data_IF_726775323585
#
_entry.id   IF_726775323585
#
_cell.length_a   1.000
_cell.length_b   1.000
_cell.length_c   1.000
_cell.angle_alpha   90.00
_cell.angle_beta   90.00
_cell.angle_gamma   90.00
#
_symmetry.space_group_name_H-M   'P 1'
#
loop_
_entity.id
_entity.type
_entity.pdbx_description
1 polymer ?
#
# COMPACT_ATOMS: atom_id res chain seq x y z
N UNK A 1 -39.01 -11.98 16.24
CA UNK A 1 -37.87 -12.14 16.00
C UNK A 1 -37.63 -12.17 14.39
N UNK A 2 -38.01 -12.78 13.64
CA UNK A 2 -38.03 -13.01 12.11
C UNK A 2 -38.25 -11.96 11.42
N UNK A 3 -39.27 -11.17 11.62
CA UNK A 3 -39.57 -9.74 11.00
C UNK A 3 -38.67 -8.64 11.71
N UNK A 4 -38.38 -9.06 12.02
CA UNK A 4 -36.71 -7.85 12.85
C UNK A 4 -35.83 -8.10 11.72
N UNK A 5 -35.37 -9.21 12.03
CA UNK A 5 -34.26 -9.32 11.44
C UNK A 5 -34.80 -9.11 9.73
N UNK A 6 -35.92 -9.14 9.37
CA UNK A 6 -36.23 -9.46 8.25
C UNK A 6 -36.06 -7.74 7.86
N UNK A 7 -36.68 -7.28 8.95
CA UNK A 7 -36.81 -5.05 8.40
C UNK A 7 -35.09 -4.56 8.85
N UNK A 8 -34.23 -5.27 9.43
CA UNK A 8 -32.60 -4.86 9.45
C UNK A 8 -32.36 -5.19 8.16
N UNK A 9 -32.42 -6.66 7.12
CA UNK A 9 -31.91 -6.71 5.97
C UNK A 9 -31.93 -5.91 5.13
N UNK A 10 -33.67 -5.50 5.15
CA UNK A 10 -34.33 -4.80 3.89
C UNK A 10 -33.64 -3.09 4.11
N UNK A 11 -33.44 -2.80 5.29
CA UNK A 11 -32.67 -1.14 5.54
C UNK A 11 -31.71 -1.40 4.97
N UNK A 12 -30.97 -2.25 4.70
CA UNK A 12 -29.40 -2.10 4.15
C UNK A 12 -29.22 -2.76 3.11
N UNK A 13 -30.32 -3.52 2.14
CA UNK A 13 -30.01 -4.06 0.85
C UNK A 13 -29.84 -3.20 0.42
N UNK A 14 -29.61 -2.06 -0.04
CA UNK A 14 -29.56 -1.03 -0.62
C UNK A 14 -28.46 -0.49 -1.08
N UNK A 15 -27.37 -0.79 -0.02
CA UNK A 15 -26.14 -1.30 0.00
C UNK A 15 -25.18 -2.53 -0.36
N UNK A 16 -25.95 -3.77 0.23
CA UNK A 16 -25.37 -4.99 0.07
C UNK A 16 -25.84 -5.36 -1.74
N UNK A 17 -26.52 -4.54 -2.10
CA UNK A 17 -26.51 -4.94 -4.08
C UNK A 17 -25.48 -5.19 -4.45
N UNK A 18 -24.42 -4.53 -4.17
CA UNK A 18 -23.33 -4.58 -4.65
C UNK A 18 -22.10 -5.55 -4.12
N UNK A 19 -22.50 -6.08 -3.28
CA UNK A 19 -21.56 -6.49 -1.86
C UNK A 19 -21.30 -8.15 -2.47
N UNK A 20 -20.21 -8.91 -2.31
CA UNK A 20 -20.51 -9.67 -2.63
C UNK A 20 -20.31 -11.63 -1.82
N UNK A 21 -20.91 -12.41 -1.90
CA UNK A 21 -22.39 -13.34 -1.42
C UNK A 21 -21.23 -13.49 -0.28
N UNK A 22 -20.20 -13.77 0.28
CA UNK A 22 -18.40 -13.79 1.24
C UNK A 22 -19.21 -12.62 2.58
N UNK A 23 -19.31 -11.47 2.06
CA UNK A 23 -19.82 -10.33 2.41
C UNK A 23 -20.99 -10.15 3.16
N UNK A 24 -22.45 -10.47 2.03
CA UNK A 24 -23.43 -10.76 2.43
C UNK A 24 -23.89 -11.64 3.52
N UNK A 25 -23.07 -12.49 3.57
CA UNK A 25 -23.33 -13.84 4.21
C UNK A 25 -22.95 -13.48 5.35
N UNK A 26 -21.78 -12.81 5.43
CA UNK A 26 -21.29 -12.64 7.22
C UNK A 26 -22.23 -11.23 7.89
N UNK A 27 -22.74 -10.26 6.91
CA UNK A 27 -23.67 -9.68 6.97
C UNK A 27 -25.23 -10.49 7.66
N UNK A 28 -25.81 -11.05 7.41
CA UNK A 28 -26.53 -11.47 7.78
C UNK A 28 -26.39 -12.42 9.04
N UNK A 29 -25.54 -13.25 8.89
CA UNK A 29 -25.34 -13.58 10.23
C UNK A 29 -25.29 -13.05 11.28
N UNK A 30 -24.15 -11.78 10.91
CA UNK A 30 -24.05 -10.89 11.93
C UNK A 30 -25.38 -10.28 12.53
N UNK A 31 -26.13 -9.71 11.65
CA UNK A 31 -27.38 -9.51 11.80
C UNK A 31 -28.48 -10.36 12.69
N UNK A 32 -28.33 -11.49 12.44
CA UNK A 32 -28.93 -12.52 12.91
C UNK A 32 -28.69 -12.72 14.18
N UNK A 33 -27.55 -13.10 14.27
CA UNK A 33 -26.78 -13.24 16.27
C UNK A 33 -27.42 -11.64 16.88
N UNK A 34 -27.27 -10.98 16.38
CA UNK A 34 -27.53 -9.80 17.41
C UNK A 34 -28.78 -8.85 17.05
N UNK A 35 -29.84 -9.97 16.62
CA UNK A 35 -31.38 -9.32 16.41
C UNK A 35 -31.68 -10.78 17.27
N UNK A 36 -31.39 -12.15 17.24
CA UNK A 36 -31.71 -13.19 18.29
C UNK A 36 -31.35 -12.56 19.87
N UNK A 37 -30.06 -12.30 20.14
CA UNK A 37 -29.14 -11.94 21.38
C UNK A 37 -30.38 -10.95 22.01
N UNK A 38 -30.69 -9.33 21.18
CA UNK A 38 -31.22 -9.01 21.51
C UNK A 38 -33.18 -9.02 21.86
N UNK A 39 -33.37 -9.38 21.08
CA UNK A 39 -34.82 -9.34 21.10
C UNK A 39 -35.78 -10.73 21.62
N UNK A 40 -34.48 -11.79 21.74
CA UNK A 40 -34.71 -13.08 22.84
C UNK A 40 -34.07 -12.92 23.67
N UNK A 41 -34.69 -12.84 25.20
CA UNK A 41 -34.28 -12.90 26.66
C UNK A 41 -34.04 -14.03 27.22
N UNK A 42 -32.50 -14.18 26.97
CA UNK A 42 -31.50 -15.71 27.64
C UNK A 42 -31.46 -15.33 28.99
N UNK A 43 -32.30 -15.89 29.80
CA UNK A 43 -31.38 -15.99 31.16
C UNK A 43 -30.20 -16.15 31.46
N UNK A 44 -29.57 -16.70 30.52
CA UNK A 44 -28.08 -16.89 30.82
C UNK A 44 -27.06 -16.01 30.06
N UNK A 45 -27.86 -15.37 29.08
CA UNK A 45 -26.70 -14.89 28.45
C UNK A 45 -27.35 -13.35 28.16
N UNK A 46 -27.39 -12.12 28.44
CA UNK A 46 -28.30 -10.82 28.09
C UNK A 46 -27.50 -10.45 26.81
N UNK A 47 -28.05 -9.80 26.12
CA UNK A 47 -27.14 -9.00 24.74
C UNK A 47 -26.25 -8.29 24.90
N UNK A 48 -25.81 -7.55 26.30
CA UNK A 48 -25.18 -6.63 26.41
C UNK A 48 -23.48 -7.89 26.69
N UNK A 49 -23.79 -9.34 27.77
CA UNK A 49 -23.01 -10.06 27.26
C UNK A 49 -22.26 -10.67 26.13
N UNK A 50 -23.84 -10.81 25.15
CA UNK A 50 -23.29 -11.67 24.00
C UNK A 50 -22.42 -10.76 23.18
N UNK A 51 -22.73 -9.12 23.40
CA UNK A 51 -21.61 -8.25 22.64
C UNK A 51 -20.61 -7.69 23.01
N UNK A 52 -20.34 -7.73 24.19
CA UNK A 52 -18.96 -8.17 25.06
C UNK A 52 -18.57 -9.08 24.73
N UNK A 53 -18.50 -10.41 24.69
CA UNK A 53 -18.01 -11.52 24.64
C UNK A 53 -17.66 -11.59 23.19
N UNK A 54 -18.32 -11.59 22.09
CA UNK A 54 -18.15 -10.83 20.51
C UNK A 54 -17.21 -9.63 20.51
N UNK A 55 -17.08 -8.70 21.01
CA UNK A 55 -15.82 -8.28 20.54
C UNK A 55 -14.88 -8.04 21.46
N UNK A 56 -14.57 -8.62 22.59
CA UNK A 56 -13.06 -9.57 23.36
C UNK A 56 -13.01 -10.67 23.41
N UNK A 57 -13.86 -11.69 22.58
CA UNK A 57 -13.23 -13.36 22.69
C UNK A 57 -13.17 -13.77 21.43
N UNK A 58 -12.05 -13.95 20.81
CA UNK A 58 -11.89 -14.78 19.76
C UNK A 58 -12.56 -16.34 20.35
N UNK A 59 -13.47 -17.30 19.26
CA UNK A 59 -13.37 -18.63 20.04
C UNK A 59 -12.41 -19.57 20.23
N UNK A 60 -11.29 -18.88 19.69
CA UNK A 60 -9.82 -20.23 20.08
C UNK A 60 -9.42 -19.71 21.66
N UNK A 61 -9.92 -18.67 22.58
CA UNK A 61 -9.76 -18.28 23.80
C UNK A 61 -10.50 -19.19 24.01
N UNK A 62 -11.44 -20.41 23.58
CA UNK A 62 -12.17 -21.13 24.72
C UNK A 62 -11.66 -22.46 24.67
N UNK A 63 -10.55 -22.64 23.30
CA UNK A 63 -9.48 -23.81 22.64
C UNK A 63 -8.77 -24.12 24.04
N UNK A 64 -8.76 -24.51 24.93
CA UNK A 64 -7.36 -25.00 26.08
C UNK A 64 -8.12 -25.04 27.58
N UNK A 65 -8.81 -24.17 28.00
CA UNK A 65 -8.90 -24.24 29.59
C UNK A 65 -10.19 -25.45 29.84
N UNK A 66 -9.49 -25.86 31.54
CA UNK A 66 -11.02 -26.75 31.92
C UNK A 66 -12.41 -26.11 31.52
N UNK A 67 -13.11 -27.13 31.61
CA UNK A 67 -14.60 -26.61 31.89
C UNK A 67 -15.38 -26.04 32.77
N UNK A 68 -14.44 -25.92 33.76
CA UNK A 68 -14.72 -25.66 35.06
C UNK A 68 -14.68 -24.16 35.38
N UNK A 69 -13.90 -23.43 34.30
CA UNK A 69 -13.54 -21.74 34.62
C UNK A 69 -14.64 -21.01 33.50
N UNK A 70 -15.19 -21.47 32.66
CA UNK A 70 -16.26 -20.59 32.01
C UNK A 70 -17.27 -20.70 32.73
N UNK A 71 -18.30 -19.31 32.74
CA UNK A 71 -19.80 -18.85 32.85
C UNK A 71 -20.66 -19.35 32.27
N UNK A 72 -21.42 -19.61 32.20
CA UNK A 72 -22.75 -20.14 31.31
C UNK A 72 -23.20 -19.38 30.02
N UNK A 73 -23.15 -18.17 30.53
CA UNK A 73 -22.84 -17.21 29.10
C UNK A 73 -22.15 -17.41 27.80
N UNK A 74 -20.75 -17.98 28.42
CA UNK A 74 -19.28 -18.07 27.94
C UNK A 74 -19.26 -19.48 26.78
N UNK A 75 -19.96 -20.14 27.69
CA UNK A 75 -20.14 -21.43 27.34
C UNK A 75 -21.05 -21.73 25.90
N UNK A 76 -22.37 -21.02 26.33
CA UNK A 76 -23.10 -21.03 25.29
C UNK A 76 -22.30 -20.35 24.08
N UNK A 77 -21.88 -18.92 24.20
CA UNK A 77 -21.34 -17.97 22.99
C UNK A 77 -20.53 -18.85 22.43
N UNK A 78 -19.19 -20.09 23.11
CA UNK A 78 -18.18 -20.58 22.74
C UNK A 78 -18.88 -21.59 22.06
N UNK A 79 -20.18 -22.06 22.15
CA UNK A 79 -21.00 -23.19 21.09
C UNK A 79 -21.38 -22.41 20.11
N UNK A 80 -22.27 -21.08 20.25
CA UNK A 80 -22.48 -20.39 19.01
C UNK A 80 -21.65 -20.23 18.29
N UNK A 81 -20.24 -19.69 18.86
CA UNK A 81 -18.98 -19.37 18.41
C UNK A 81 -18.41 -20.42 16.65
N UNK A 82 -18.31 -21.32 17.53
CA UNK A 82 -17.48 -22.93 17.10
C UNK A 82 -18.75 -23.63 15.99
N UNK A 83 -20.43 -23.60 16.41
CA UNK A 83 -20.81 -24.13 15.42
C UNK A 83 -21.12 -23.39 14.46
N UNK A 84 -21.40 -21.77 14.35
CA UNK A 84 -21.40 -21.26 13.46
C UNK A 84 -20.51 -20.41 12.70
N UNK A 85 -19.26 -20.93 13.03
CA UNK A 85 -17.92 -20.16 12.66
C UNK A 85 -17.93 -18.42 12.34
N UNK A 86 -18.40 -17.65 13.38
CA UNK A 86 -18.29 -16.68 13.17
C UNK A 86 -17.46 -16.04 14.32
N UNK A 87 -17.20 -14.56 13.81
CA UNK A 87 -16.19 -13.76 14.64
C UNK A 87 -16.62 -12.71 14.69
N UNK A 88 -15.82 -11.56 15.60
CA UNK A 88 -16.18 -10.19 15.81
C UNK A 88 -16.18 -9.88 13.74
N UNK A 89 -17.41 -8.76 13.33
CA UNK A 89 -17.36 -8.08 12.13
C UNK A 89 -17.12 -6.83 12.33
N UNK A 90 -16.78 -6.47 11.36
CA UNK A 90 -16.49 -4.69 10.85
C UNK A 90 -18.04 -3.95 11.04
N UNK A 91 -19.07 -4.76 10.65
CA UNK A 91 -20.67 -4.65 10.60
C UNK A 91 -21.58 -4.67 11.96
N UNK A 92 -20.79 -5.25 12.72
CA UNK A 92 -21.34 -5.29 14.46
C UNK A 92 -22.08 -4.00 14.99
N UNK A 93 -20.87 -2.74 14.82
CA UNK A 93 -21.54 -2.02 15.32
C UNK A 93 -22.89 -0.85 14.70
N UNK A 94 -22.80 -0.85 13.38
CA UNK A 94 -23.54 -0.02 12.67
C UNK A 94 -24.76 -1.28 12.65
N UNK A 95 -24.89 -2.40 13.17
CA UNK A 95 -26.04 -3.28 12.90
C UNK A 95 -26.60 -3.26 14.60
N UNK A 96 -25.83 -3.01 15.76
CA UNK A 96 -26.04 -2.62 16.72
C UNK A 96 -26.94 -1.52 16.94
N UNK A 97 -26.19 0.06 16.49
CA UNK A 97 -27.21 0.87 16.20
C UNK A 97 -28.04 1.08 15.63
N UNK A 98 -28.48 0.27 14.27
CA UNK A 98 -29.76 0.10 13.84
C UNK A 98 -30.65 -0.60 14.88
N UNK A 99 -30.35 -1.85 15.41
CA UNK A 99 -31.38 -2.15 16.36
C UNK A 99 -32.01 -1.63 16.91
N UNK A 100 -30.97 -0.77 17.94
CA UNK A 100 -31.30 0.09 19.38
C UNK A 100 -31.79 1.10 18.79
N UNK A 101 -32.05 2.05 17.32
CA UNK A 101 -31.96 3.54 16.95
C UNK A 101 -32.81 3.61 15.73
N UNK A 102 -33.31 2.47 15.17
CA UNK A 102 -34.33 2.05 13.68
C UNK A 102 -33.96 3.22 12.33
N UNK A 103 -32.55 3.13 12.78
CA UNK A 103 -32.23 3.49 11.33
C UNK A 103 -30.64 3.71 11.35
N UNK A 104 -29.86 3.86 9.63
CA UNK A 104 -28.33 3.78 9.30
C UNK A 104 -28.04 5.13 9.98
N UNK A 105 -26.80 5.09 10.71
CA UNK A 105 -26.09 6.52 10.93
C UNK A 105 -25.17 7.19 9.97
N UNK A 106 -24.62 6.17 9.51
CA UNK A 106 -23.29 6.51 8.12
C UNK A 106 -23.66 5.69 6.86
N UNK A 107 -24.37 5.93 5.54
CA UNK A 107 -24.43 5.45 4.46
C UNK A 107 -23.73 5.45 4.20
N UNK A 108 -22.35 6.58 3.79
CA UNK A 108 -21.29 6.60 3.20
C UNK A 108 -20.78 5.51 3.62
N UNK A 109 -20.06 5.77 4.99
CA UNK A 109 -19.12 4.93 6.09
C UNK A 109 -19.45 3.36 5.83
N UNK A 110 -20.68 3.43 5.41
CA UNK A 110 -21.32 1.73 5.04
C UNK A 110 -20.58 0.88 4.02
N UNK A 111 -20.65 2.07 3.14
CA UNK A 111 -20.76 1.64 1.71
C UNK A 111 -19.17 1.36 1.41
N UNK A 112 -18.20 2.16 1.80
CA UNK A 112 -16.78 1.69 1.70
C UNK A 112 -16.48 0.89 2.62
N UNK A 113 -16.89 0.75 3.97
CA UNK A 113 -16.59 -0.95 4.52
C UNK A 113 -16.94 -1.91 3.51
N UNK A 114 -18.00 -2.06 2.99
CA UNK A 114 -18.63 -2.85 1.89
C UNK A 114 -17.67 -2.94 0.51
N UNK A 115 -17.59 -1.92 -0.20
CA UNK A 115 -16.32 -2.07 -0.89
C UNK A 115 -14.93 -2.47 -0.84
N UNK A 116 -14.41 -2.58 0.71
CA UNK A 116 -13.10 -2.84 1.22
C UNK A 116 -12.96 -4.39 1.71
N UNK A 117 -14.35 -4.62 2.16
CA UNK A 117 -14.98 -6.29 2.71
C UNK A 117 -15.04 -7.01 0.94
N UNK A 118 -15.26 -6.52 0.05
CA UNK A 118 -15.18 -7.10 -1.58
C UNK A 118 -14.09 -7.51 -1.68
N UNK A 119 -13.07 -6.08 -1.40
CA UNK A 119 -11.63 -6.10 -1.82
C UNK A 119 -10.69 -7.78 -1.45
N UNK A 120 -11.05 -7.19 -0.31
CA UNK A 120 -10.81 -8.67 0.15
C UNK A 120 -11.25 -10.07 0.31
N UNK A 121 -12.40 -10.58 -0.06
CA UNK A 121 -13.22 -11.20 -0.47
C UNK A 121 -12.67 -11.97 -1.94
N UNK A 122 -12.57 -10.70 -2.97
CA UNK A 122 -11.46 -10.88 -3.86
C UNK A 122 -10.32 -11.79 -3.34
N UNK A 123 -9.29 -10.62 -2.80
CA UNK A 123 -7.87 -11.11 -3.13
C UNK A 123 -8.07 -12.76 -2.06
N UNK A 124 -9.05 -13.40 -0.80
CA UNK A 124 -8.95 -14.25 -0.49
C UNK A 124 -9.05 -15.25 -1.39
N UNK A 125 -9.83 -15.36 -2.73
CA UNK A 125 -10.44 -16.34 -3.50
C UNK A 125 -9.85 -16.42 -4.17
N UNK A 126 -8.62 -15.03 -4.68
CA UNK A 126 -7.47 -15.06 -5.57
C UNK A 126 -5.93 -16.35 -5.15
N UNK A 127 -6.09 -15.69 -3.71
CA UNK A 127 -5.11 -16.84 -2.76
C UNK A 127 -5.10 -18.32 -2.57
N UNK A 128 -6.85 -18.53 -2.44
CA UNK A 128 -7.38 -20.09 -2.84
C UNK A 128 -6.45 -20.18 -4.08
N UNK A 129 -7.00 -19.64 -4.95
CA UNK A 129 -6.97 -20.42 -6.18
C UNK A 129 -5.21 -20.78 -6.37
N UNK A 130 -4.67 -19.44 -5.90
CA UNK A 130 -3.11 -19.49 -5.95
C UNK A 130 -2.94 -20.85 -5.34
N UNK A 131 -3.08 -20.99 -4.30
CA UNK A 131 -2.79 -22.55 -3.66
C UNK A 131 -3.39 -23.79 -4.23
N UNK A 132 -4.68 -23.21 -4.58
CA UNK A 132 -5.02 -24.61 -5.45
C UNK A 132 -4.08 -25.15 -6.65
N UNK A 133 -3.43 -24.30 -7.05
CA UNK A 133 -2.86 -24.48 -8.57
C UNK A 133 -1.64 -25.14 -7.92
N UNK A 134 -0.81 -24.56 -6.55
CA UNK A 134 0.47 -25.23 -5.80
C UNK A 134 0.21 -26.66 -5.19
N UNK A 135 -0.79 -26.73 -5.41
CA UNK A 135 -1.47 -28.25 -4.61
C UNK A 135 -1.42 -29.23 -5.90
N UNK A 136 -1.20 -28.98 -6.90
CA UNK A 136 -1.44 -30.04 -8.20
C UNK A 136 0.32 -30.13 -7.96
N UNK A 137 1.01 -29.49 -7.87
CA UNK A 137 2.36 -29.43 -8.20
C UNK A 137 3.41 -30.16 -6.70
N UNK A 138 2.46 -29.87 -5.42
CA UNK A 138 2.60 -30.35 -4.21
C UNK A 138 2.47 -31.44 -3.33
N UNK A 139 0.84 -31.77 -3.97
CA UNK A 139 0.23 -32.88 -3.46
C UNK A 139 0.52 -34.62 -4.45
N UNK A 140 1.49 -34.39 -5.69
CA UNK A 140 1.23 -35.84 -6.14
C UNK A 140 2.46 -35.89 -6.81
N UNK A 141 2.93 -37.50 -6.90
CA UNK A 141 4.30 -37.44 -7.96
C UNK A 141 3.94 -38.19 -9.30
N UNK A 142 2.42 -37.24 -10.07
CA UNK A 142 2.08 -38.39 -10.90
C UNK A 142 2.48 -36.76 -12.09
N UNK A 143 2.23 -37.48 -13.73
CA UNK A 143 3.06 -36.46 -14.32
C UNK A 143 1.89 -35.68 -14.32
N UNK A 144 1.11 -34.22 -14.11
CA UNK A 144 0.26 -33.30 -14.03
C UNK A 144 1.10 -32.17 -15.06
N UNK A 145 1.89 -32.03 -15.06
CA UNK A 145 3.05 -30.91 -15.64
C UNK A 145 1.91 -29.77 -16.29
N UNK A 146 1.33 -30.44 -17.29
CA UNK A 146 -0.05 -29.62 -18.07
C UNK A 146 -0.59 -28.76 -17.55
N UNK A 147 -1.42 -29.71 -16.90
CA UNK A 147 -2.42 -29.10 -15.89
C UNK A 147 -2.01 -28.31 -14.07
N UNK A 148 -0.61 -27.97 -14.09
CA UNK A 148 -0.24 -27.06 -13.48
C UNK A 148 0.26 -26.08 -14.02
N UNK A 149 0.78 -25.71 -15.10
CA UNK A 149 1.03 -24.88 -16.04
C UNK A 149 -0.48 -24.10 -16.68
N UNK A 150 -1.47 -24.69 -16.71
CA UNK A 150 -2.67 -24.76 -17.50
C UNK A 150 -3.44 -23.82 -16.37
N UNK A 151 -3.07 -24.08 -14.98
CA UNK A 151 -4.09 -23.40 -13.45
C UNK A 151 -3.04 -22.26 -13.26
N UNK A 152 -1.46 -21.98 -13.38
CA UNK A 152 -0.84 -20.57 -13.20
C UNK A 152 -1.31 -19.75 -14.32
N UNK A 153 -1.32 -20.36 -15.58
CA UNK A 153 -1.43 -19.15 -16.63
C UNK A 153 -3.06 -18.68 -16.58
N UNK A 154 -4.01 -19.60 -16.50
CA UNK A 154 -5.40 -19.30 -16.08
C UNK A 154 -5.37 -17.69 -14.88
N UNK A 155 -4.77 -17.90 -14.20
CA UNK A 155 -4.26 -16.78 -12.88
C UNK A 155 -4.26 -15.84 -13.38
N UNK A 156 -2.95 -15.83 -14.26
CA UNK A 156 -2.56 -14.89 -15.33
C UNK A 156 -3.03 -14.11 -16.13
N UNK A 157 -3.84 -14.74 -16.59
CA UNK A 157 -4.61 -14.54 -17.75
C UNK A 157 -5.58 -13.22 -17.44
N UNK A 158 -6.63 -14.08 -15.84
CA UNK A 158 -7.70 -13.46 -15.69
C UNK A 158 -7.57 -12.47 -14.43
N UNK A 159 -6.77 -12.67 -13.59
CA UNK A 159 -6.64 -12.08 -12.19
C UNK A 159 -5.13 -11.26 -12.14
N UNK A 160 -4.64 -10.87 -13.66
CA UNK A 160 -3.02 -10.51 -13.27
C UNK A 160 -2.94 -9.34 -12.42
N UNK A 161 -3.68 -8.46 -12.36
CA UNK A 161 -4.11 -6.68 -11.56
C UNK A 161 -4.22 -7.02 -10.23
N UNK A 162 -4.68 -8.30 -9.75
CA UNK A 162 -4.69 -8.50 -8.38
C UNK A 162 -3.74 -9.35 -7.85
N UNK A 163 -2.86 -9.98 -8.49
CA UNK A 163 -1.40 -10.87 -7.74
C UNK A 163 -0.65 -9.91 -7.13
N UNK A 164 -0.15 -10.70 -5.78
CA UNK A 164 0.99 -9.80 -5.58
C UNK A 164 2.52 -10.29 -6.11
N UNK A 165 3.08 -9.00 -5.32
CA UNK A 165 4.33 -9.11 -6.79
C UNK A 165 5.11 -11.04 -6.32
N UNK A 166 5.15 -11.07 -4.92
CA UNK A 166 5.87 -12.40 -4.59
C UNK A 166 5.42 -13.99 -5.16
N UNK A 167 3.96 -13.90 -5.51
CA UNK A 167 3.07 -14.77 -5.85
C UNK A 167 3.35 -14.64 -7.56
N UNK A 168 3.59 -13.66 -8.26
CA UNK A 168 3.84 -13.54 -9.71
C UNK A 168 5.23 -13.71 -9.79
N UNK A 169 6.17 -13.25 -9.13
CA UNK A 169 7.34 -13.76 -9.19
C UNK A 169 7.66 -15.45 -9.36
N UNK A 170 7.03 -15.91 -8.59
CA UNK A 170 7.07 -17.43 -8.00
C UNK A 170 6.70 -18.33 -9.07
N UNK A 171 5.27 -17.75 -9.73
CA UNK A 171 4.71 -18.29 -10.73
C UNK A 171 5.47 -18.34 -11.71
N UNK A 172 6.23 -16.85 -12.71
CA UNK A 172 6.68 -16.75 -13.83
C UNK A 172 7.95 -17.43 -13.24
N UNK A 173 8.94 -17.03 -12.62
CA UNK A 173 10.03 -18.34 -12.37
C UNK A 173 9.65 -19.76 -12.34
N UNK A 174 8.69 -20.56 -11.60
CA UNK A 174 8.56 -21.67 -12.18
C UNK A 174 7.97 -22.02 -13.20
N UNK A 175 7.47 -21.24 -14.19
CA UNK A 175 6.85 -20.91 -15.88
C UNK A 175 8.33 -21.22 -16.86
N UNK A 176 8.97 -20.45 -16.59
CA UNK A 176 10.31 -20.44 -17.27
C UNK A 176 11.24 -21.40 -16.55
N UNK A 177 11.31 -21.96 -15.41
CA UNK A 177 11.69 -23.68 -15.77
C UNK A 177 11.11 -24.76 -16.72
N UNK A 178 10.44 -24.50 -16.54
CA UNK A 178 9.80 -25.43 -17.26
C UNK A 178 9.38 -25.21 -19.18
N UNK A 179 10.38 -24.18 -19.28
CA UNK A 179 10.40 -22.64 -20.82
C UNK A 179 9.31 -22.49 -21.41
N UNK A 180 7.73 -22.17 -20.61
CA UNK A 180 6.92 -21.41 -21.04
C UNK A 180 7.47 -20.06 -21.21
N UNK A 181 6.62 -19.54 -22.62
CA UNK A 181 6.78 -18.26 -22.55
C UNK A 181 6.34 -17.09 -21.18
N UNK A 182 6.97 -15.94 -21.17
CA UNK A 182 6.54 -15.31 -20.18
C UNK A 182 6.14 -14.21 -20.10
N UNK A 183 7.02 -13.61 -21.17
CA UNK A 183 7.27 -12.34 -21.72
C UNK A 183 6.39 -11.56 -21.88
N UNK A 184 5.25 -11.46 -22.35
CA UNK A 184 3.97 -10.76 -22.37
C UNK A 184 3.47 -10.72 -20.50
N UNK A 185 3.71 -11.32 -19.92
CA UNK A 185 3.14 -11.52 -18.45
C UNK A 185 4.01 -10.25 -17.78
N UNK A 186 5.40 -10.35 -17.78
CA UNK A 186 6.50 -9.90 -17.34
C UNK A 186 6.06 -8.40 -18.16
N UNK A 187 6.07 -7.78 -19.23
CA UNK A 187 5.62 -6.73 -19.47
C UNK A 187 4.11 -5.84 -18.68
N UNK A 188 3.29 -6.64 -19.12
CA UNK A 188 2.23 -6.30 -18.50
C UNK A 188 1.91 -5.81 -16.67
N UNK A 189 2.85 -6.67 -15.91
CA UNK A 189 2.70 -6.98 -14.64
C UNK A 189 3.99 -5.82 -14.53
N UNK A 190 4.96 -5.35 -14.85
CA UNK A 190 5.53 -4.31 -14.95
C UNK A 190 4.96 -2.48 -15.61
N UNK A 191 4.07 -2.41 -16.37
CA UNK A 191 3.20 -1.57 -16.44
C UNK A 191 2.16 -1.04 -15.64
N UNK A 192 1.91 -2.42 -14.71
CA UNK A 192 0.86 -2.34 -13.54
C UNK A 192 1.47 -1.91 -12.51
N UNK A 193 2.80 -2.90 -12.00
CA UNK A 193 3.73 -2.02 -11.04
C UNK A 193 3.92 -0.63 -11.30
N UNK A 194 4.15 -0.10 -12.51
CA UNK A 194 4.49 1.14 -12.64
C UNK A 194 3.16 2.05 -12.31
N UNK A 195 2.11 2.14 -12.61
CA UNK A 195 1.02 2.20 -12.51
C UNK A 195 0.25 2.34 -10.78
N UNK A 196 0.60 1.79 -10.13
CA UNK A 196 0.05 1.24 -8.92
C UNK A 196 1.01 1.80 -7.87
N UNK A 197 2.42 1.66 -8.09
CA UNK A 197 3.60 1.59 -6.57
C UNK A 197 4.06 2.92 -6.88
N UNK A 198 4.40 3.45 -6.22
CA UNK A 198 5.60 4.50 -5.58
C UNK A 198 6.86 3.99 -5.31
N UNK A 199 7.82 3.86 -6.41
CA UNK A 199 8.89 3.11 -5.84
C UNK A 199 9.81 4.23 -5.40
N UNK A 200 9.78 5.42 -4.88
CA UNK A 200 10.33 6.64 -3.90
C UNK A 200 10.73 6.13 -2.59
N UNK A 201 9.66 5.24 -2.17
CA UNK A 201 9.41 4.09 -0.96
C UNK A 201 10.31 3.84 -0.45
N UNK A 202 11.44 3.69 0.41
CA UNK A 202 12.19 2.78 0.67
C UNK A 202 11.56 1.57 1.20
N UNK A 203 10.61 1.75 2.18
CA UNK A 203 9.94 -0.17 2.02
C UNK A 203 9.26 -0.68 1.13
N UNK A 204 8.97 -0.15 0.04
CA UNK A 204 8.58 -0.38 -1.83
C UNK A 204 10.04 -1.47 -1.95
N UNK A 205 11.03 -0.62 -2.14
CA UNK A 205 11.96 -1.22 -2.69
C UNK A 205 12.53 -2.22 -1.95
N UNK A 206 12.51 -2.37 -0.72
CA UNK A 206 12.83 -3.65 -0.03
C UNK A 206 11.91 -4.43 -0.68
N UNK A 207 10.82 -4.60 -0.33
CA UNK A 207 10.28 -5.66 -0.76
C UNK A 207 10.34 -6.94 -2.46
N UNK A 208 11.08 -5.72 -2.98
CA UNK A 208 11.64 -6.37 -4.37
C UNK A 208 12.87 -6.69 -4.69
N UNK A 209 13.87 -7.11 -3.41
CA UNK A 209 14.76 -7.62 -3.50
C UNK A 209 14.97 -9.06 -3.67
N UNK A 210 14.04 -9.39 -3.34
CA UNK A 210 14.18 -10.80 -3.38
C UNK A 210 13.25 -11.79 -4.50
N UNK A 211 13.34 -10.83 -5.72
CA UNK A 211 12.54 -10.91 -6.84
C UNK A 211 13.53 -12.39 -7.16
N UNK A 212 12.97 -13.60 -7.54
CA UNK A 212 14.14 -14.35 -8.26
C UNK A 212 14.26 -14.38 -9.97
N UNK A 213 12.72 -13.90 -10.78
CA UNK A 213 12.92 -13.89 -11.95
C UNK A 213 13.42 -12.29 -12.28
N UNK A 214 14.82 -13.00 -12.43
CA UNK A 214 15.99 -12.30 -13.41
C UNK A 214 15.04 -10.94 -14.45
N UNK A 215 14.45 -11.07 -15.34
CA UNK A 215 13.66 -10.35 -16.65
C UNK A 215 12.58 -9.26 -15.51
N UNK A 216 11.91 -9.91 -14.93
CA UNK A 216 11.02 -9.06 -13.72
C UNK A 216 11.76 -7.93 -12.92
N UNK A 217 13.27 -8.60 -11.83
CA UNK A 217 13.75 -7.84 -11.02
C UNK A 217 14.41 -6.32 -12.34
N UNK A 218 14.75 -6.87 -13.75
CA UNK A 218 15.06 -5.61 -14.80
C UNK A 218 14.46 -4.88 -14.80
N UNK A 219 13.15 -5.07 -15.11
CA UNK A 219 12.09 -4.36 -15.90
C UNK A 219 11.51 -3.68 -13.96
N UNK A 220 11.61 -4.13 -13.12
CA UNK A 220 11.60 -3.17 -11.98
C UNK A 220 12.61 -2.36 -11.83
N UNK A 221 14.00 -2.62 -11.77
CA UNK A 221 15.19 -2.17 -11.31
C UNK A 221 14.67 -0.65 -12.63
N UNK A 222 14.57 -1.11 -14.08
CA UNK A 222 14.31 -0.02 -14.86
C UNK A 222 13.12 1.34 -14.38
N UNK A 223 12.09 0.57 -13.87
CA UNK A 223 11.22 1.35 -12.78
C UNK A 223 11.40 2.10 -11.84
N UNK A 224 12.16 1.64 -11.19
CA UNK A 224 12.85 2.43 -10.03
C UNK A 224 13.61 3.40 -10.36
N UNK A 225 14.20 3.35 -11.56
CA UNK A 225 15.58 4.25 -11.99
C UNK A 225 14.54 5.62 -12.88
N UNK A 226 13.45 5.09 -13.90
CA UNK A 226 13.03 5.84 -13.91
C UNK A 226 11.99 6.46 -13.65
N UNK A 227 11.90 6.50 -12.04
CA UNK A 227 11.01 6.52 -11.08
C UNK A 227 11.86 7.75 -10.29
N UNK A 228 13.63 8.05 -10.52
CA UNK A 228 14.50 8.81 -9.97
C UNK A 228 14.43 10.70 -10.60
N UNK A 229 12.91 10.72 -10.61
CA UNK A 229 13.01 11.99 -11.31
C UNK A 229 12.67 12.88 -10.01
N UNK A 230 14.70 13.35 -10.06
CA UNK A 230 14.90 13.92 -9.09
C UNK A 230 14.55 15.33 -9.60
N UNK A 231 13.85 16.68 -8.69
CA UNK A 231 13.64 17.55 -8.85
C UNK A 231 14.74 18.58 -8.32
N UNK A 232 14.86 19.65 -8.66
CA UNK A 232 15.80 20.78 -8.25
C UNK A 232 15.79 20.79 -6.45
N UNK A 233 14.26 20.94 -6.96
CA UNK A 233 13.61 21.32 -5.31
C UNK A 233 14.00 20.31 -4.42
N UNK A 234 13.51 18.86 -4.36
CA UNK A 234 13.70 17.84 -3.75
C UNK A 234 14.92 16.97 -2.83
N UNK A 235 15.71 17.40 -4.40
CA UNK A 235 17.46 17.21 -3.95
C UNK A 235 18.02 18.06 -2.82
N UNK A 236 17.54 19.13 -3.33
CA UNK A 236 18.20 20.43 -2.47
C UNK A 236 17.80 20.55 -1.07
N UNK A 237 16.44 20.15 -1.15
CA UNK A 237 15.82 19.69 0.29
C UNK A 237 16.40 18.50 0.91
N UNK A 238 17.10 17.77 0.45
CA UNK A 238 17.33 16.51 1.25
C UNK A 238 18.87 17.13 1.70
N UNK A 239 19.44 17.30 0.97
CA UNK A 239 20.78 17.81 0.88
C UNK A 239 21.16 18.84 1.87
N UNK A 240 19.76 19.75 2.26
CA UNK A 240 20.15 20.52 3.24
C UNK A 240 19.70 19.56 4.46
N UNK A 241 18.87 18.75 4.81
CA UNK A 241 18.79 18.00 6.01
C UNK A 241 19.01 17.01 6.19
N UNK A 242 20.20 16.61 5.69
CA UNK A 242 20.96 15.65 5.47
C UNK A 242 22.83 15.53 5.61
N UNK A 243 23.06 14.77 6.40
CA UNK A 243 24.61 15.17 5.84
C UNK A 243 25.13 14.25 4.74
N UNK A 244 24.41 13.27 4.52
CA UNK A 244 24.67 11.94 3.57
C UNK A 244 24.00 11.89 2.45
N UNK A 245 24.63 11.59 1.63
CA UNK A 245 23.52 11.46 0.00
C UNK A 245 24.20 10.24 -1.04
N UNK A 246 23.01 9.74 -2.02
CA UNK A 246 23.47 8.53 -2.36
C UNK A 246 24.12 9.08 -4.20
N UNK A 247 24.79 8.60 -4.56
CA UNK A 247 25.78 8.81 -5.48
C UNK A 247 24.61 9.34 -7.11
N UNK A 248 23.67 8.92 -6.60
CA UNK A 248 22.80 8.72 -7.76
C UNK A 248 22.05 10.73 -7.54
N UNK A 249 22.19 10.94 -6.76
CA UNK A 249 21.67 12.44 -6.45
C UNK A 249 23.05 13.48 -6.85
N UNK A 250 24.01 13.02 -6.57
CA UNK A 250 25.38 13.72 -7.42
C UNK A 250 25.50 13.53 -8.49
N UNK A 251 25.02 12.47 -9.11
CA UNK A 251 24.69 12.54 -10.60
C UNK A 251 24.10 13.46 -11.48
N UNK A 252 22.56 13.04 -10.69
CA UNK A 252 21.70 13.94 -11.37
C UNK A 252 21.69 15.41 -11.26
N UNK A 253 22.39 16.00 -10.20
CA UNK A 253 23.01 17.24 -9.92
C UNK A 253 23.98 18.20 -11.13
N UNK A 254 24.78 17.25 -11.01
CA UNK A 254 26.00 17.31 -12.27
C UNK A 254 25.94 17.75 -13.31
N UNK A 255 24.32 16.78 -13.63
CA UNK A 255 23.85 17.11 -15.17
C UNK A 255 22.94 18.06 -15.64
N UNK A 256 22.41 19.46 -14.08
CA UNK A 256 21.41 20.20 -14.12
C UNK A 256 22.08 21.19 -14.80
N UNK A 257 21.47 21.56 -15.58
CA UNK A 257 22.05 22.75 -16.85
C UNK A 257 21.77 24.03 -15.52
N UNK A 258 22.71 25.40 -16.50
CA UNK A 258 22.38 26.61 -15.17
C UNK A 258 21.14 27.38 -15.46
N UNK A 259 20.94 27.18 -16.84
CA UNK A 259 19.42 27.80 -16.90
C UNK A 259 18.79 27.32 -16.21
N UNK A 260 18.32 25.40 -15.85
CA UNK A 260 17.75 24.99 -15.23
C UNK A 260 17.69 25.94 -14.16
N UNK A 261 18.66 25.19 -13.47
CA UNK A 261 18.95 26.28 -12.27
C UNK A 261 18.72 27.81 -11.41
N UNK A 262 18.75 29.01 -12.47
CA UNK A 262 17.83 29.72 -12.48
C UNK A 262 16.65 29.61 -12.76
N UNK A 263 15.75 29.05 -13.40
CA UNK A 263 14.62 28.41 -13.60
C UNK A 263 13.75 28.02 -12.53
N UNK A 264 14.47 27.49 -11.47
CA UNK A 264 14.00 26.93 -10.54
C UNK A 264 14.27 27.38 -9.63
N UNK A 265 15.47 28.82 -9.42
CA UNK A 265 15.37 29.84 -8.23
C UNK A 265 14.77 31.08 -8.30
N UNK A 266 14.21 31.21 -9.78
CA UNK A 266 13.50 32.03 -10.43
C UNK A 266 11.88 31.85 -9.63
N UNK A 267 11.13 30.50 -9.61
CA UNK A 267 10.42 29.87 -9.64
C UNK A 267 10.16 29.87 -7.85
N UNK A 268 10.72 30.73 -7.01
CA UNK A 268 10.99 30.98 -5.51
C UNK A 268 10.37 29.84 -4.51
N UNK A 269 10.78 28.28 -4.77
CA UNK A 269 10.40 27.57 -4.22
C UNK A 269 10.65 27.61 -2.31
N UNK A 270 10.22 26.93 -1.37
CA UNK A 270 10.01 27.12 -0.36
C UNK A 270 11.32 26.72 0.10
N UNK A 271 12.05 27.61 1.24
CA UNK A 271 12.69 27.60 2.08
C UNK A 271 14.45 27.86 1.01
N UNK A 272 13.84 28.63 -0.30
CA UNK A 272 14.96 28.31 -1.62
C UNK A 272 16.59 28.97 -0.58
N UNK A 273 16.81 30.02 0.11
CA UNK A 273 18.02 30.39 0.13
C UNK A 273 19.08 29.07 1.16
N UNK A 274 17.98 28.66 2.11
CA UNK A 274 18.68 27.42 2.77
C UNK A 274 19.04 26.44 1.78
N UNK A 275 18.14 26.19 1.25
CA UNK A 275 18.08 24.42 0.35
C UNK A 275 19.50 25.38 -0.94
N UNK A 276 19.53 26.84 -1.13
CA UNK A 276 21.03 26.71 -1.62
C UNK A 276 22.04 26.52 -1.19
N UNK A 277 22.22 27.57 -0.01
CA UNK A 277 23.39 27.58 0.81
C UNK A 277 23.83 26.03 1.34
N UNK A 278 23.19 25.64 2.28
CA UNK A 278 22.99 24.29 2.94
C UNK A 278 22.82 23.35 2.26
N UNK A 279 22.13 23.21 1.06
CA UNK A 279 21.95 22.05 -0.15
C UNK A 279 23.12 22.24 -1.15
N UNK A 280 23.08 22.56 -2.08
CA UNK A 280 23.82 22.79 -3.25
C UNK A 280 25.41 23.10 -3.26
N UNK A 281 25.20 24.45 -2.33
CA UNK A 281 26.69 24.97 -2.35
C UNK A 281 27.61 24.35 -0.63
N UNK A 282 26.94 23.08 -0.44
CA UNK A 282 27.66 22.66 1.06
C UNK A 282 28.90 21.60 0.11
N UNK A 283 28.91 21.28 -1.33
CA UNK A 283 30.12 20.98 -1.59
C UNK A 283 31.24 21.59 -2.01
N UNK A 284 30.72 23.05 -2.10
CA UNK A 284 31.92 24.31 -2.02
C UNK A 284 33.51 23.87 -1.22
N UNK A 285 33.13 23.55 -0.29
CA UNK A 285 34.06 22.90 0.96
C UNK A 285 34.45 21.32 1.04
N UNK A 286 34.01 20.85 0.22
CA UNK A 286 34.38 18.90 0.19
C UNK A 286 35.54 18.88 -0.66
N UNK A 287 36.70 18.34 0.04
CA UNK A 287 37.82 17.95 -0.22
C UNK A 287 37.38 16.37 -0.64
N UNK A 288 36.75 16.41 -2.10
CA UNK A 288 36.60 15.24 -2.61
C UNK A 288 37.51 15.01 -4.09
N UNK A 289 37.99 13.95 -4.65
CA UNK A 289 38.53 13.77 -6.06
C UNK A 289 37.61 13.23 -7.09
N UNK A 290 36.40 13.45 -6.80
CA UNK A 290 35.05 13.37 -7.83
C UNK A 290 34.99 15.00 -8.19
N UNK A 291 34.85 15.14 -9.79
CA UNK A 291 34.77 16.71 -10.36
C UNK A 291 33.01 16.78 -10.49
N UNK A 292 32.43 15.79 -9.96
CA UNK A 292 31.05 16.27 -10.10
C UNK A 292 30.58 17.30 -8.62
N UNK A 293 31.11 17.31 -7.90
CA UNK A 293 30.98 18.41 -6.81
C UNK A 293 31.59 19.77 -7.18
N UNK A 294 32.66 19.67 -7.97
CA UNK A 294 33.29 20.81 -8.62
C UNK A 294 31.88 21.28 -9.39
N UNK A 295 31.37 20.65 -10.66
CA UNK A 295 30.60 21.33 -11.42
C UNK A 295 29.02 21.76 -10.78
N UNK A 296 28.97 20.89 -9.78
CA UNK A 296 27.42 21.57 -9.37
C UNK A 296 27.85 22.77 -8.73
N UNK A 297 28.72 22.93 -7.98
CA UNK A 297 29.09 24.31 -7.65
C UNK A 297 29.17 25.65 -8.03
N UNK A 298 30.10 25.03 -9.34
CA UNK A 298 29.93 26.33 -10.36
C UNK A 298 29.09 26.33 -11.32
N UNK A 299 27.80 25.69 -11.64
CA UNK A 299 26.79 25.86 -12.33
C UNK A 299 26.03 26.63 -11.33
N UNK A 300 25.86 26.08 -9.59
CA UNK A 300 25.11 27.18 -8.97
C UNK A 300 25.73 28.42 -8.80
N UNK A 301 26.75 28.45 -8.66
CA UNK A 301 27.77 29.93 -8.66
C UNK A 301 26.61 30.77 -9.99
N UNK A 302 27.32 30.16 -11.42
CA UNK A 302 27.05 30.42 -12.00
C UNK A 302 25.79 31.00 -12.69
N UNK A 303 24.64 30.37 -12.02
CA UNK A 303 23.21 30.83 -12.06
C UNK A 303 23.00 32.33 -11.08
N UNK A 304 23.71 31.86 -9.82
CA UNK A 304 23.28 33.34 -8.72
C UNK A 304 23.92 34.47 -9.73
N UNK A 305 25.33 34.25 -10.31
CA UNK A 305 26.07 35.49 -11.59
C UNK A 305 24.62 35.96 -12.34
N UNK A 306 24.42 34.68 -13.23
CA UNK A 306 23.25 35.19 -14.10
C UNK A 306 22.05 36.12 -13.48
N UNK A 307 21.73 35.79 -12.37
CA UNK A 307 20.76 36.60 -11.52
C UNK A 307 20.77 37.77 -11.06
N UNK A 308 22.30 38.24 -10.55
CA UNK A 308 23.00 39.00 -10.05
C UNK A 308 23.21 40.22 -11.22
N UNK A 309 23.07 39.94 -12.19
CA UNK A 309 23.28 40.78 -13.50
C UNK A 309 22.25 41.39 -13.73
N UNK A 310 21.14 40.78 -13.44
CA UNK A 310 19.86 41.52 -13.88
C UNK A 310 19.31 43.14 -13.64
N UNK A 311 20.09 43.34 -12.24
CA UNK A 311 19.41 44.27 -11.96
C UNK A 311 20.25 44.62 -10.91
N UNK A 312 20.72 45.82 -10.26
CA UNK A 312 21.73 46.11 -8.68
C UNK A 312 20.70 45.43 -7.56
N UNK A 313 19.42 45.27 -7.36
CA UNK A 313 18.94 45.02 -6.61
C UNK A 313 19.24 43.19 -6.47
N UNK A 314 19.20 42.77 -7.10
CA UNK A 314 19.51 41.24 -7.21
C UNK A 314 21.23 40.78 -7.39
N UNK A 315 22.05 42.08 -7.61
CA UNK A 315 23.63 41.89 -7.27
C UNK A 315 23.79 41.74 -5.61
N UNK A 316 23.23 43.39 -5.43
CA UNK A 316 23.14 42.92 -3.74
C UNK A 316 22.93 41.68 -2.93
N UNK A 317 21.98 41.48 -3.48
CA UNK A 317 21.35 40.43 -2.62
C UNK A 317 22.06 39.29 -2.70
N UNK A 318 22.19 38.78 -3.78
CA UNK A 318 23.47 37.79 -3.80
C UNK A 318 24.89 37.63 -3.01
N UNK A 319 25.48 39.22 -3.77
CA UNK A 319 26.71 39.58 -2.46
C UNK A 319 26.53 39.47 -1.57
N UNK A 320 24.99 40.20 -0.45
CA UNK A 320 25.77 39.90 0.68
C UNK A 320 24.81 38.48 1.17
N UNK A 321 24.37 38.02 0.41
CA UNK A 321 23.21 36.46 1.05
C UNK A 321 24.72 35.12 0.77
N UNK A 322 24.97 35.21 0.12
CA UNK A 322 26.04 34.23 -0.83
C UNK A 322 27.78 34.41 -0.81
N UNK A 323 28.10 36.02 -0.64
CA UNK A 323 29.62 36.28 -0.86
C UNK A 323 29.98 35.84 -2.28
N UNK A 324 29.14 35.91 -3.22
CA UNK A 324 29.31 35.83 -4.57
C UNK A 324 29.14 37.14 -5.29
N UNK A 325 30.87 37.60 -5.89
CA UNK A 325 30.70 38.48 -6.48
C UNK A 325 30.96 38.62 -8.15
N UNK A 326 30.17 39.75 -8.79
CA UNK A 326 30.17 39.62 -10.12
C UNK A 326 31.84 40.12 -10.59
N UNK A 327 32.43 39.46 -11.34
CA UNK A 327 33.91 39.78 -11.97
C UNK A 327 34.04 41.00 -13.26
N UNK A 328 34.17 41.66 -12.56
CA UNK A 328 34.01 43.02 -13.04
C UNK A 328 33.33 44.50 -12.72
N UNK A 329 33.23 44.68 -11.86
CA UNK A 329 32.47 45.92 -11.15
C UNK A 329 33.94 46.43 -10.14
#
# INVERSE_FOLDING_TARGET
>A
MLKKIRNVINSFEPFLSDADNLVRNEFVLHVTLLCWSYYTHLDDLSYEEFRRLLRDKSWLSFAGKKENEYTSAEKLYASLASSLNFRKSVFDDEIDFFIKNGYVRDRNGFRDIISQKNNEAKISRLEERIQQAWSIYHGSFVDNKDTFIEALVSILDCELNDVDVRSFDSMISILQDFNYPVESYIKKYSEILGATRDFSDARSRMILRDIRSKPLREKINELIEGGKNHTIDEVAEALMKSNGWDSDVIDYLSQVSVEELVGWMKSNPIELIDKIRYGLLKFSNVQSSDPKYSIITENVTAALKIIASENDFNRFRIENMFGIKLDGV
#
